data_IF_830698789708
#
_entry.id   IF_830698789708
#
_cell.length_a   1.000
_cell.length_b   1.000
_cell.length_c   1.000
_cell.angle_alpha   90.00
_cell.angle_beta   90.00
_cell.angle_gamma   90.00
#
_symmetry.space_group_name_H-M   'P 1'
#
loop_
_entity.id
_entity.type
_entity.pdbx_description
1 polymer ?
#
# COMPACT_ATOMS: atom_id res chain seq x y z
N UNK A 1 0.95 -12.63 5.06
CA UNK A 1 2.03 -13.29 4.67
C UNK A 1 2.66 -13.33 5.44
N UNK A 2 3.89 -13.73 5.71
CA UNK A 2 5.29 -13.52 5.71
C UNK A 2 5.81 -13.41 4.69
N UNK A 3 6.64 -12.08 4.96
CA UNK A 3 8.08 -11.63 4.28
C UNK A 3 8.97 -11.76 4.66
N UNK A 4 10.15 -12.06 3.57
CA UNK A 4 11.23 -12.61 4.26
C UNK A 4 12.25 -11.53 3.25
N UNK A 5 13.38 -11.37 3.79
CA UNK A 5 13.97 -10.04 2.46
C UNK A 5 15.87 -10.20 3.13
N UNK A 6 16.69 -9.28 2.34
CA UNK A 6 18.17 -9.80 2.40
C UNK A 6 18.24 -8.24 3.17
N UNK A 7 19.17 -8.09 4.21
CA UNK A 7 19.76 -6.12 4.58
C UNK A 7 19.94 -5.84 3.27
N UNK A 8 19.66 -4.23 2.41
CA UNK A 8 20.23 -4.03 1.18
C UNK A 8 19.23 -4.16 0.48
N UNK A 9 18.80 -5.42 0.41
CA UNK A 9 18.00 -5.99 -0.66
C UNK A 9 16.26 -4.72 -1.01
N UNK A 10 15.46 -5.79 -1.47
CA UNK A 10 13.89 -5.14 -1.64
C UNK A 10 13.04 -5.92 -1.45
N UNK A 11 12.09 -5.77 -0.93
CA UNK A 11 10.69 -7.06 -1.27
C UNK A 11 9.78 -6.02 -1.21
N UNK A 12 8.92 -7.00 -1.26
CA UNK A 12 7.66 -6.72 -2.12
C UNK A 12 6.02 -7.21 -0.76
N UNK A 13 5.29 -6.14 -0.36
CA UNK A 13 4.47 -6.59 0.67
C UNK A 13 3.19 -6.34 -0.35
N UNK A 14 2.86 -7.78 -0.60
CA UNK A 14 1.37 -8.10 -1.35
C UNK A 14 0.43 -7.79 -0.27
N UNK A 15 -0.39 -6.47 -1.65
CA UNK A 15 -1.97 -6.32 -0.62
C UNK A 15 -3.01 -6.86 -1.76
N UNK A 16 -3.99 -7.53 -2.06
CA UNK A 16 -4.60 -7.63 -2.28
C UNK A 16 -6.17 -7.62 -2.04
N UNK A 17 -7.41 -6.77 -2.90
CA UNK A 17 -8.86 -6.95 -2.41
C UNK A 17 -9.66 -7.74 -3.05
N UNK A 18 -9.42 -9.16 -2.49
CA UNK A 18 -10.55 -9.87 -2.72
C UNK A 18 -12.03 -9.62 -2.95
N UNK A 19 -12.50 -9.84 -4.57
CA UNK A 19 -14.06 -9.24 -4.93
C UNK A 19 -14.68 -8.15 -4.21
N UNK A 20 -14.32 -7.27 -4.57
CA UNK A 20 -15.35 -6.22 -4.40
C UNK A 20 -16.78 -6.57 -4.40
N UNK A 21 -17.62 -6.26 -3.25
CA UNK A 21 -18.75 -6.60 -3.70
C UNK A 21 -19.99 -5.90 -5.02
N UNK A 22 -20.11 -5.90 -6.13
CA UNK A 22 -20.95 -5.02 -7.07
C UNK A 22 -21.31 -3.74 -6.78
N UNK A 23 -20.75 -2.99 -7.09
CA UNK A 23 -20.81 -1.55 -7.13
C UNK A 23 -19.93 -0.86 -5.67
N UNK A 24 -19.20 -1.79 -5.18
CA UNK A 24 -17.81 -1.25 -4.19
C UNK A 24 -16.84 -0.53 -4.97
N UNK A 25 -16.35 0.61 -4.33
CA UNK A 25 -15.81 1.45 -4.95
C UNK A 25 -14.51 1.50 -4.09
N UNK A 26 -12.66 1.62 -4.38
CA UNK A 26 -12.05 1.93 -3.41
C UNK A 26 -11.98 3.34 -3.57
N UNK A 27 -11.93 4.21 -2.22
CA UNK A 27 -11.89 5.25 -2.42
C UNK A 27 -10.02 5.70 -1.94
N UNK A 28 -9.69 4.59 -1.32
CA UNK A 28 -8.18 4.73 -0.89
C UNK A 28 -7.44 3.93 -0.40
N UNK A 29 -6.06 3.16 -0.55
CA UNK A 29 -5.37 2.57 0.67
C UNK A 29 -4.31 3.10 1.08
N UNK A 30 -3.67 2.82 2.46
CA UNK A 30 -3.51 3.04 3.01
C UNK A 30 -2.35 1.64 4.18
N UNK A 31 -1.07 1.74 3.64
CA UNK A 31 -0.33 1.20 4.59
C UNK A 31 0.05 1.78 5.81
N UNK A 32 0.60 0.73 6.91
CA UNK A 32 0.76 1.17 8.03
C UNK A 32 2.11 0.21 8.31
N UNK A 33 2.81 0.40 9.27
CA UNK A 33 3.88 -0.03 9.81
C UNK A 33 3.99 0.06 11.31
N UNK A 34 3.74 -0.97 12.17
CA UNK A 34 3.46 -0.51 13.80
C UNK A 34 2.59 0.48 13.57
N UNK A 35 1.35 0.23 13.21
CA UNK A 35 0.36 1.34 13.15
C UNK A 35 0.51 2.81 12.79
N UNK A 36 1.64 3.06 12.15
CA UNK A 36 2.02 4.17 12.12
C UNK A 36 2.01 4.24 10.54
N UNK A 37 0.79 5.38 9.69
CA UNK A 37 1.11 5.18 8.29
C UNK A 37 2.41 5.72 8.00
N UNK A 38 2.66 4.71 6.92
CA UNK A 38 3.64 5.20 6.00
C UNK A 38 3.92 5.11 4.56
N UNK A 39 2.76 4.73 3.62
CA UNK A 39 2.18 5.34 2.42
C UNK A 39 0.94 5.37 2.01
N UNK A 40 -0.11 6.43 1.53
CA UNK A 40 -1.09 6.16 1.15
C UNK A 40 -1.09 6.15 -0.64
N UNK A 41 -2.01 5.94 -0.84
CA UNK A 41 -2.80 6.17 -2.55
C UNK A 41 -4.23 6.69 -2.08
N UNK A 42 -4.59 8.08 -3.11
CA UNK A 42 -5.61 8.39 -3.73
C UNK A 42 -6.27 8.69 -4.97
N UNK A 43 -6.92 7.89 -5.55
CA UNK A 43 -6.96 7.99 -7.26
C UNK A 43 -7.20 9.54 -7.37
N UNK A 44 -7.92 10.67 -6.97
CA UNK A 44 -7.45 11.73 -6.94
C UNK A 44 -6.37 12.66 -6.43
N UNK A 45 -5.35 12.25 -5.80
CA UNK A 45 -4.54 13.04 -4.90
C UNK A 45 -2.76 12.40 -4.97
N UNK A 46 -3.12 10.94 -6.15
CA UNK A 46 -2.20 10.66 -5.80
C UNK A 46 -1.21 9.55 -4.50
N UNK A 47 -0.16 9.05 -4.45
CA UNK A 47 0.93 8.64 -3.87
C UNK A 47 1.64 9.75 -2.86
N UNK A 48 0.85 9.27 -1.30
CA UNK A 48 1.82 10.14 -0.14
C UNK A 48 2.56 9.21 0.68
N UNK A 49 3.49 9.76 0.89
CA UNK A 49 4.28 8.89 2.05
C UNK A 49 4.88 10.06 3.25
N UNK A 50 4.02 10.12 4.27
CA UNK A 50 4.13 10.83 5.57
C UNK A 50 5.59 10.52 6.67
N UNK A 51 5.32 9.36 6.08
CA UNK A 51 6.49 8.84 7.22
C UNK A 51 8.21 9.22 6.90
N UNK A 52 8.69 10.32 7.40
CA UNK A 52 10.44 11.13 7.10
C UNK A 52 11.31 9.93 7.03
N UNK A 53 11.11 8.47 7.67
CA UNK A 53 12.47 7.37 7.58
C UNK A 53 11.76 6.56 6.55
N UNK A 54 10.79 6.19 6.33
CA UNK A 54 10.16 5.59 5.41
C UNK A 54 9.32 6.24 4.26
N UNK A 55 10.36 6.95 3.57
CA UNK A 55 9.94 7.66 2.40
C UNK A 55 9.23 7.16 1.06
N UNK A 56 9.90 8.38 -0.31
CA UNK A 56 9.55 7.95 -1.62
C UNK A 56 10.55 7.27 -1.97
N UNK A 57 12.07 7.58 -1.37
CA UNK A 57 13.43 6.54 -1.78
C UNK A 57 13.31 5.06 -1.59
N UNK A 58 12.50 4.96 -0.71
CA UNK A 58 12.52 3.02 0.00
C UNK A 58 11.50 2.68 -0.66
N UNK A 59 9.71 3.68 -0.06
CA UNK A 59 8.66 3.49 -0.76
C UNK A 59 8.14 3.69 -2.48
N UNK A 60 7.42 2.26 -2.28
CA UNK A 60 6.76 2.55 -4.07
C UNK A 60 5.81 1.91 -3.88
N UNK A 61 4.88 2.25 -4.55
CA UNK A 61 3.78 0.99 -5.01
C UNK A 61 3.56 0.66 -6.12
N UNK A 62 3.85 -1.15 -6.46
CA UNK A 62 4.17 -1.71 -7.58
C UNK A 62 2.98 -1.59 -8.44
N UNK A 63 1.94 -1.18 -8.27
CA UNK A 63 0.68 -1.46 -9.54
C UNK A 63 -0.08 -0.01 -9.06
N UNK A 64 0.09 0.46 -7.95
CA UNK A 64 -0.76 1.79 -7.66
C UNK A 64 -0.44 2.74 -8.82
N UNK A 65 -1.14 3.61 -9.66
CA UNK A 65 -0.83 4.36 -10.35
C UNK A 65 -0.25 4.19 -12.03
N UNK A 66 -0.41 3.10 -12.50
CA UNK A 66 -0.21 2.75 -13.90
C UNK A 66 -1.08 2.73 -14.59
N UNK A 67 -2.33 3.02 -13.65
CA UNK A 67 -3.77 3.29 -14.72
C UNK A 67 -3.67 5.37 -14.25
N UNK A 68 -2.75 5.77 -15.78
CA UNK A 68 -3.72 7.11 -16.19
C UNK A 68 -5.02 7.03 -16.13
N UNK A 69 -5.33 8.13 -14.84
CA UNK A 69 -6.86 8.73 -15.07
C UNK A 69 -8.46 7.61 -14.96
N UNK A 70 -8.28 6.82 -14.53
CA UNK A 70 -9.58 6.44 -14.51
C UNK A 70 -10.06 5.74 -12.89
N UNK A 71 -11.25 6.12 -12.22
CA UNK A 71 -11.19 5.35 -11.46
C UNK A 71 -11.18 3.89 -11.17
N UNK A 72 -10.02 3.39 -11.75
CA UNK A 72 -10.62 1.52 -12.07
C UNK A 72 -9.71 1.30 -10.81
N UNK A 73 -10.93 0.36 -9.81
CA UNK A 73 -10.48 -0.96 -9.61
C UNK A 73 -9.14 -1.09 -8.81
N UNK A 74 -8.79 -0.32 -8.38
CA UNK A 74 -7.13 -0.67 -7.56
C UNK A 74 -7.51 -1.78 -6.74
N UNK A 75 -7.11 -3.02 -6.92
CA UNK A 75 -7.50 -4.19 -6.24
C UNK A 75 -6.12 -4.78 -6.03
N UNK A 76 -5.00 -4.21 -6.36
CA UNK A 76 -3.50 -4.20 -5.68
C UNK A 76 -2.70 -3.32 -5.64
N UNK A 77 -2.24 -3.64 -4.58
CA UNK A 77 -2.26 -2.69 -3.55
C UNK A 77 -0.34 -2.53 -2.69
N UNK A 78 0.01 -3.54 -3.35
CA UNK A 78 1.38 -4.15 -3.69
C UNK A 78 2.49 -3.24 -3.30
N UNK A 79 3.06 -3.10 -2.16
CA UNK A 79 3.98 -1.63 -1.42
C UNK A 79 5.15 -2.27 -1.88
N UNK A 80 6.62 -2.11 -2.71
CA UNK A 80 7.69 -2.42 -2.79
C UNK A 80 9.06 -1.36 -1.36
N UNK A 81 9.22 -2.01 -1.06
CA UNK A 81 10.11 -1.97 -0.09
C UNK A 81 11.62 -2.14 -0.38
N UNK A 82 12.59 -0.83 -0.66
CA UNK A 82 13.88 -0.77 -1.06
C UNK A 82 14.76 -0.53 0.61
N UNK A 83 16.11 -1.30 0.26
CA UNK A 83 17.36 -1.22 0.87
C UNK A 83 17.05 -1.14 2.22
N UNK A 84 16.53 -2.55 2.38
CA UNK A 84 16.14 -3.29 3.49
C UNK A 84 16.79 -3.19 4.67
N UNK A 85 16.52 -2.81 5.96
CA UNK A 85 16.90 -2.80 7.21
C UNK A 85 16.99 -3.33 8.34
N UNK A 86 17.18 -3.67 9.03
CA UNK A 86 16.93 -4.13 10.55
C UNK A 86 15.90 -3.96 11.18
N UNK A 87 15.85 -1.96 11.33
CA UNK A 87 14.53 -1.33 11.98
C UNK A 87 13.53 -1.74 11.21
N UNK A 88 13.31 -1.80 10.33
CA UNK A 88 11.82 -2.16 9.12
C UNK A 88 11.34 -3.17 9.64
N UNK A 89 12.23 -4.54 10.79
CA UNK A 89 11.29 -5.64 10.14
C UNK A 89 10.23 -5.23 11.44
N UNK A 90 8.46 -5.56 11.24
CA UNK A 90 7.43 -5.70 11.65
C UNK A 90 6.55 -6.24 11.18
N UNK A 91 5.43 -5.38 11.69
CA UNK A 91 3.86 -5.52 11.32
C UNK A 91 3.56 -4.73 10.42
N UNK A 92 3.41 -5.06 8.80
CA UNK A 92 2.51 -3.85 7.94
C UNK A 92 0.92 -4.31 7.58
N UNK A 93 0.18 -3.34 7.59
CA UNK A 93 -0.80 -3.87 7.65
C UNK A 93 -1.33 -2.72 6.70
N UNK A 94 -2.39 -3.40 5.55
CA UNK A 94 -2.80 -2.76 4.48
C UNK A 94 -4.29 -2.59 4.52
N UNK A 95 -4.99 -1.80 4.30
CA UNK A 95 -6.47 -0.72 4.43
C UNK A 95 -6.74 -0.29 3.43
N UNK A 96 -8.16 -1.15 2.75
CA UNK A 96 -8.54 -0.43 1.74
C UNK A 96 -9.96 0.07 2.43
N UNK A 97 -9.77 1.82 2.19
CA UNK A 97 -11.42 2.35 2.37
C UNK A 97 -11.96 2.60 1.02
N UNK A 98 -13.25 1.60 1.35
CA UNK A 98 -14.14 1.27 0.23
C UNK A 98 -15.40 1.92 0.77
N UNK A 99 -15.83 2.70 -0.46
CA UNK A 99 -17.53 2.72 -0.38
C UNK A 99 -18.62 2.42 -1.05
N UNK A 100 -19.67 1.94 -0.54
CA UNK A 100 -20.35 2.58 0.80
C UNK A 100 -19.83 1.42 1.84
N UNK A 101 -19.06 0.50 1.82
CA UNK A 101 -19.06 -0.45 2.75
C UNK A 101 -17.94 -0.26 3.46
N UNK A 102 -17.20 1.05 3.73
CA UNK A 102 -16.13 1.71 4.66
C UNK A 102 -14.85 0.38 4.55
N UNK A 103 -14.09 0.65 5.46
CA UNK A 103 -12.18 0.08 5.55
C UNK A 103 -12.51 -1.78 5.49
N UNK A 104 -11.84 -2.20 4.62
CA UNK A 104 -11.46 -3.53 4.22
C UNK A 104 -10.07 -3.54 4.48
N UNK A 105 -9.74 -5.10 5.07
CA UNK A 105 -8.15 -5.77 5.23
C UNK A 105 -7.84 -6.81 4.39
#
# INVERSE_FOLDING_TARGET
PEVRGQLGGTVELPCHLLSPAPGVRVSQVTWKHRDVTVAAFHPKYGVHFPNPQLGQERLSFVNAGAGQGTETDLRDATLALRGLRVEDEGNYTCDFTTFPNGTRR
#
